data_IF_108773091855
#
_entry.id   IF_108773091855
#
_cell.length_a   1.000
_cell.length_b   1.000
_cell.length_c   1.000
_cell.angle_alpha   90.00
_cell.angle_beta   90.00
_cell.angle_gamma   90.00
#
_symmetry.space_group_name_H-M   'P 1'
#
loop_
_entity.id
_entity.type
_entity.pdbx_description
1 polymer ?
#
# COMPACT_ATOMS: atom_id res chain seq x y z
N UNK A 1 7.57 -13.80 7.98
CA UNK A 1 7.88 -12.45 7.41
C UNK A 1 6.99 -11.78 8.55
N UNK A 2 7.33 -11.08 9.54
CA UNK A 2 7.28 -10.12 10.66
C UNK A 2 8.51 -9.02 10.92
N UNK A 3 9.17 -8.94 10.24
CA UNK A 3 9.67 -7.84 10.47
C UNK A 3 9.54 -6.53 10.72
N UNK A 4 8.31 -5.68 10.47
CA UNK A 4 7.45 -4.96 10.27
C UNK A 4 5.89 -5.06 11.04
N UNK A 5 5.45 -4.59 11.75
CA UNK A 5 3.85 -4.41 12.69
C UNK A 5 3.07 -4.64 11.97
N UNK A 6 1.47 -4.88 12.02
CA UNK A 6 0.30 -4.58 10.83
C UNK A 6 0.09 -3.20 10.00
N UNK A 7 0.69 -2.52 10.54
CA UNK A 7 0.80 -1.31 10.50
C UNK A 7 1.25 -0.33 9.61
N UNK A 8 1.05 0.51 8.50
CA UNK A 8 1.76 0.86 7.64
C UNK A 8 1.30 2.64 7.59
N UNK A 9 2.20 3.31 7.45
CA UNK A 9 2.38 5.29 7.25
C UNK A 9 3.32 5.50 6.26
N UNK A 10 2.72 6.20 5.04
CA UNK A 10 3.24 6.10 3.69
C UNK A 10 3.30 7.86 3.71
N UNK A 11 4.63 7.70 3.39
CA UNK A 11 5.29 9.52 3.80
C UNK A 11 5.44 9.88 1.68
N UNK A 12 5.43 11.06 1.47
CA UNK A 12 5.29 11.54 0.43
C UNK A 12 4.38 11.15 -0.91
N UNK A 13 3.34 10.78 -0.44
CA UNK A 13 1.98 10.13 -1.19
C UNK A 13 1.51 11.38 -2.45
N UNK A 14 1.69 12.38 -1.84
CA UNK A 14 1.77 13.69 -2.63
C UNK A 14 2.49 13.56 -3.77
N UNK A 15 3.56 13.32 -4.10
CA UNK A 15 4.07 13.27 -5.13
C UNK A 15 3.86 12.84 -6.37
N UNK A 16 2.47 11.71 -5.91
CA UNK A 16 2.36 11.12 -7.02
C UNK A 16 1.53 12.46 -7.65
N UNK A 17 1.01 13.01 -7.65
CA UNK A 17 -0.01 14.02 -8.28
C UNK A 17 0.29 14.72 -9.18
N UNK A 18 1.79 14.51 -9.91
CA UNK A 18 2.32 14.98 -10.64
C UNK A 18 2.36 13.99 -11.89
N UNK A 19 2.11 12.55 -11.84
CA UNK A 19 2.46 11.69 -13.19
C UNK A 19 0.95 11.28 -13.75
N UNK A 20 0.84 10.73 -14.56
CA UNK A 20 -0.48 10.43 -14.88
C UNK A 20 -0.35 9.06 -15.02
N UNK A 21 0.29 8.31 -14.37
CA UNK A 21 0.15 6.28 -14.28
C UNK A 21 1.12 5.96 -13.06
N UNK A 22 1.21 5.05 -12.22
CA UNK A 22 2.09 4.35 -11.49
C UNK A 22 1.91 3.28 -11.83
N UNK A 23 3.06 2.54 -10.88
CA UNK A 23 3.69 1.14 -11.06
C UNK A 23 3.93 0.65 -9.67
N UNK A 24 3.44 -0.26 -9.25
CA UNK A 24 3.78 -1.23 -7.76
C UNK A 24 4.12 -2.12 -8.11
N UNK A 25 5.60 -2.40 -8.02
CA UNK A 25 5.81 -3.79 -7.36
C UNK A 25 5.89 -4.96 -6.87
N UNK A 26 5.29 -5.44 -7.39
CA UNK A 26 4.27 -6.88 -6.41
C UNK A 26 4.81 -8.44 -6.80
N UNK A 27 6.16 -8.64 -7.31
CA UNK A 27 7.04 -9.29 -7.46
C UNK A 27 7.87 -9.36 -8.21
N UNK A 28 9.12 -10.18 -8.55
CA UNK A 28 10.04 -9.93 -9.04
C UNK A 28 10.34 -11.54 -9.74
N UNK A 29 10.85 -11.81 -11.03
CA UNK A 29 11.33 -12.92 -11.85
C UNK A 29 12.46 -12.78 -11.59
N UNK A 30 13.29 -14.20 -11.54
CA UNK A 30 14.86 -14.02 -11.73
C UNK A 30 15.28 -14.76 -12.84
N UNK A 31 15.87 -13.78 -13.88
CA UNK A 31 16.53 -13.80 -14.96
C UNK A 31 18.12 -13.76 -15.25
N UNK A 32 18.34 -14.90 -15.55
CA UNK A 32 20.31 -14.90 -15.49
C UNK A 32 20.40 -14.77 -16.99
N UNK A 33 21.43 -13.97 -17.80
CA UNK A 33 21.57 -14.56 -19.23
C UNK A 33 21.96 -15.39 -19.73
N UNK A 34 22.89 -16.14 -19.00
CA UNK A 34 23.54 -17.03 -19.30
C UNK A 34 22.91 -18.77 -18.69
N UNK A 35 21.76 -18.34 -17.94
CA UNK A 35 20.90 -19.44 -17.56
C UNK A 35 21.71 -19.98 -15.53
N UNK A 36 22.38 -19.37 -15.01
CA UNK A 36 23.35 -20.03 -14.20
C UNK A 36 22.09 -19.96 -12.68
N UNK A 37 22.11 -20.78 -12.15
CA UNK A 37 21.10 -20.79 -11.01
C UNK A 37 22.00 -20.31 -10.54
N UNK A 38 21.69 -19.67 -8.81
CA UNK A 38 22.31 -18.59 -7.81
C UNK A 38 21.94 -19.27 -6.20
N UNK A 39 22.44 -19.37 -5.43
CA UNK A 39 21.80 -19.47 -4.00
C UNK A 39 21.74 -18.83 -3.39
N UNK A 40 20.58 -18.06 -2.81
CA UNK A 40 20.35 -17.34 -1.61
C UNK A 40 19.56 -17.89 -0.61
N UNK A 41 19.89 -17.65 0.78
CA UNK A 41 19.41 -17.43 2.12
C UNK A 41 18.70 -19.41 2.06
N UNK A 42 19.39 -20.35 1.44
CA UNK A 42 19.14 -21.78 1.72
C UNK A 42 18.06 -22.02 0.06
N UNK A 43 17.60 -21.10 -0.82
CA UNK A 43 17.02 -21.27 -1.96
C UNK A 43 18.04 -21.10 -3.36
N UNK A 44 17.87 -22.55 -3.95
CA UNK A 44 18.27 -21.98 -5.58
C UNK A 44 17.21 -21.52 -6.53
N UNK A 45 17.52 -19.98 -6.81
CA UNK A 45 17.27 -19.47 -7.67
C UNK A 45 17.39 -19.81 -9.10
N UNK A 46 16.69 -20.23 -10.33
CA UNK A 46 16.81 -20.81 -11.56
C UNK A 46 15.63 -19.75 -12.47
N UNK A 47 15.83 -19.46 -13.96
CA UNK A 47 15.07 -18.58 -14.71
C UNK A 47 13.76 -18.91 -14.63
N UNK A 48 13.27 -17.84 -14.53
CA UNK A 48 11.79 -17.70 -14.08
C UNK A 48 11.11 -18.23 -12.93
N UNK A 49 12.17 -18.54 -12.01
CA UNK A 49 11.37 -18.46 -10.24
C UNK A 49 11.02 -17.30 -9.79
N UNK A 50 9.92 -17.10 -9.40
CA UNK A 50 9.02 -15.81 -8.92
C UNK A 50 9.18 -15.98 -7.56
N UNK A 51 9.54 -14.24 -7.37
CA UNK A 51 10.32 -13.65 -6.01
C UNK A 51 8.67 -13.05 -5.16
N UNK A 52 7.43 -13.67 -4.48
CA UNK A 52 6.26 -13.01 -4.27
C UNK A 52 6.38 -12.00 -3.51
N UNK A 53 5.53 -11.23 -3.36
CA UNK A 53 5.80 -10.27 -1.85
C UNK A 53 5.63 -10.80 -1.02
N UNK A 54 6.57 -9.75 -0.15
CA UNK A 54 6.50 -10.70 0.91
C UNK A 54 7.57 -12.56 1.53
N UNK A 55 7.85 -12.21 0.31
CA UNK A 55 9.02 -13.44 0.39
C UNK A 55 10.12 -12.54 0.96
N UNK A 56 11.33 -13.55 1.60
CA UNK A 56 12.40 -13.08 1.98
C UNK A 56 13.52 -12.69 1.01
N UNK A 57 13.80 -11.03 1.02
CA UNK A 57 14.56 -11.01 -0.45
C UNK A 57 15.80 -11.42 0.01
N UNK A 58 16.55 -12.29 -1.36
CA UNK A 58 17.37 -12.74 -1.75
C UNK A 58 19.10 -11.93 -1.22
N UNK A 59 19.87 -12.31 -1.62
CA UNK A 59 20.81 -11.71 -1.62
C UNK A 59 21.03 -10.70 -2.82
N UNK A 60 22.01 -9.76 -3.02
CA UNK A 60 22.68 -8.79 -3.51
C UNK A 60 22.78 -9.49 -5.39
N UNK A 61 23.05 -10.73 -4.74
CA UNK A 61 23.92 -11.26 -5.98
C UNK A 61 22.60 -11.91 -6.79
N UNK A 62 21.51 -12.47 -6.21
CA UNK A 62 20.47 -12.87 -6.75
C UNK A 62 19.44 -11.29 -7.41
N UNK A 63 19.35 -10.34 -6.56
CA UNK A 63 19.05 -9.67 -6.47
C UNK A 63 18.77 -8.52 -8.14
N UNK A 64 20.39 -8.72 -8.28
CA UNK A 64 21.01 -7.97 -9.54
C UNK A 64 20.51 -8.66 -10.78
N UNK A 65 19.65 -9.74 -10.70
CA UNK A 65 19.21 -11.07 -11.82
C UNK A 65 17.67 -10.64 -11.61
N UNK A 66 17.13 -9.65 -10.54
CA UNK A 66 15.37 -9.45 -10.42
C UNK A 66 15.15 -9.16 -11.41
N UNK A 67 14.00 -9.37 -12.68
CA UNK A 67 12.90 -8.15 -13.29
C UNK A 67 11.91 -7.83 -12.16
N UNK A 68 11.56 -6.76 -12.05
CA UNK A 68 10.33 -6.17 -11.70
C UNK A 68 8.76 -6.83 -12.57
N UNK A 69 7.77 -7.35 -11.60
CA UNK A 69 6.36 -7.64 -11.68
C UNK A 69 6.20 -6.38 -11.32
N UNK A 70 5.34 -5.49 -12.64
CA UNK A 70 4.59 -4.08 -12.09
C UNK A 70 3.30 -4.09 -12.42
N UNK A 71 2.20 -3.98 -11.25
CA UNK A 71 0.94 -3.55 -11.56
C UNK A 71 0.89 -2.00 -11.72
N UNK A 72 0.57 -1.72 -12.43
CA UNK A 72 0.28 -0.75 -13.62
C UNK A 72 -1.37 0.02 -12.65
N UNK A 73 -1.61 1.41 -12.52
CA UNK A 73 -2.56 1.93 -11.87
C UNK A 73 -2.44 3.66 -12.14
N UNK A 74 -3.53 4.18 -12.99
CA UNK A 74 -3.97 5.67 -13.62
C UNK A 74 -3.11 6.52 -12.31
N UNK A 75 -2.90 7.97 -12.53
CA UNK A 75 -2.61 8.40 -11.86
C UNK A 75 -3.73 9.58 -11.36
N UNK A 76 -3.84 10.70 -10.34
CA UNK A 76 -4.64 11.41 -10.37
C UNK A 76 -4.51 12.65 -10.29
N UNK A 77 -3.34 13.07 -10.85
CA UNK A 77 -3.72 14.83 -11.68
C UNK A 77 -4.15 15.59 -11.46
N UNK A 78 -5.91 15.17 -12.06
CA UNK A 78 -6.79 16.07 -11.80
C UNK A 78 -6.96 16.14 -10.53
N UNK A 79 -7.30 15.23 -10.03
CA UNK A 79 -7.68 15.72 -8.60
C UNK A 79 -6.64 15.36 -7.47
N UNK A 80 -5.40 16.08 -7.21
CA UNK A 80 -4.28 15.91 -6.23
C UNK A 80 -4.66 15.98 -4.99
N UNK A 81 -4.06 15.69 -4.06
CA UNK A 81 -4.13 15.47 -2.85
C UNK A 81 -3.34 16.09 -1.69
N UNK A 82 -2.25 17.09 -2.53
CA UNK A 82 -0.71 17.60 -1.77
C UNK A 82 -2.19 18.64 -1.24
N UNK A 83 -2.01 18.92 0.19
CA UNK A 83 -2.35 19.79 1.28
C UNK A 83 -3.08 20.90 0.73
N UNK A 84 -1.61 22.05 -0.64
CA UNK A 84 -2.35 23.18 -0.93
C UNK A 84 -2.26 22.83 -1.91
N UNK A 85 -2.96 22.20 -2.78
CA UNK A 85 -3.81 22.14 -3.62
C UNK A 85 -4.98 22.67 -3.83
N UNK A 86 -5.38 23.43 -5.13
CA UNK A 86 -6.53 24.01 -5.24
C UNK A 86 -7.73 23.09 -5.01
N UNK A 87 -7.40 21.59 -5.67
CA UNK A 87 -8.61 20.60 -5.67
C UNK A 87 -9.03 20.29 -4.07
N UNK A 88 -7.64 19.84 -3.32
CA UNK A 88 -7.52 19.40 -2.07
C UNK A 88 -8.09 20.63 -1.26
N UNK A 89 -8.18 21.69 -1.05
CA UNK A 89 -8.57 22.91 -0.55
C UNK A 89 -9.63 23.55 -1.01
N UNK A 90 -10.47 23.29 -2.00
CA UNK A 90 -12.06 23.05 -1.96
C UNK A 90 -12.88 22.28 -1.47
N UNK A 91 -11.94 21.23 -0.74
CA UNK A 91 -13.20 20.08 -0.19
C UNK A 91 -13.39 20.05 1.32
N UNK A 92 -14.55 19.70 1.79
CA UNK A 92 -14.33 19.67 2.87
C UNK A 92 -14.22 18.31 3.74
N UNK A 93 -13.87 18.32 4.81
CA UNK A 93 -13.43 17.31 5.50
C UNK A 93 -14.39 16.83 6.53
N UNK A 94 -14.20 15.72 6.62
CA UNK A 94 -13.98 14.22 6.19
C UNK A 94 -14.49 13.92 4.55
N UNK A 95 -13.50 13.58 3.67
CA UNK A 95 -13.18 13.94 2.21
C UNK A 95 -13.32 12.41 1.54
N UNK A 96 -14.17 11.67 0.64
CA UNK A 96 -13.58 10.77 0.10
C UNK A 96 -12.62 10.97 -0.84
N UNK A 97 -11.56 10.37 -0.22
CA UNK A 97 -10.38 10.01 -1.76
C UNK A 97 -10.13 9.72 -3.02
N UNK A 98 -9.88 10.34 -3.95
CA UNK A 98 -10.09 9.61 -5.15
C UNK A 98 -9.95 8.40 -5.84
N UNK A 99 -10.36 8.24 -6.61
CA UNK A 99 -10.30 5.90 -7.19
C UNK A 99 -8.91 5.98 -6.92
N UNK A 100 -8.51 6.49 -7.86
CA UNK A 100 -6.99 5.93 -7.59
C UNK A 100 -5.95 6.20 -6.59
N UNK A 101 -6.38 7.02 -5.89
CA UNK A 101 -5.34 6.89 -4.64
C UNK A 101 -5.73 5.82 -3.72
N UNK A 102 -7.40 5.51 -3.90
CA UNK A 102 -8.25 4.63 -3.09
C UNK A 102 -7.86 2.53 -3.24
N UNK A 103 -7.11 3.01 -5.02
CA UNK A 103 -6.79 1.68 -5.82
C UNK A 103 -5.18 1.19 -5.39
N UNK A 104 -4.42 2.50 -5.52
CA UNK A 104 -3.29 2.01 -5.31
C UNK A 104 -2.98 1.53 -3.48
N UNK A 105 -3.38 2.07 -2.63
CA UNK A 105 -3.36 1.79 -0.98
C UNK A 105 -3.89 0.55 -1.00
N UNK A 106 -5.15 0.28 -1.85
CA UNK A 106 -5.97 -1.34 -1.59
C UNK A 106 -4.68 -2.24 -2.32
N UNK A 107 -4.15 -2.12 -3.44
CA UNK A 107 -2.99 -2.52 -4.06
C UNK A 107 -1.43 -3.00 -3.03
N UNK A 108 -1.50 -1.83 -2.15
CA UNK A 108 -0.14 -2.20 -1.55
C UNK A 108 -0.49 -2.86 -0.46
N UNK A 109 -1.79 -2.61 0.45
CA UNK A 109 -2.42 -3.34 1.54
C UNK A 109 -2.58 -5.00 1.25
N UNK A 110 -3.21 -5.51 -0.37
CA UNK A 110 -2.76 -6.80 -0.82
C UNK A 110 -1.54 -7.11 -0.82
N UNK A 111 -0.82 -6.51 -0.79
CA UNK A 111 0.82 -7.27 -1.56
C UNK A 111 1.55 -7.26 -0.03
N UNK A 112 1.33 -5.98 0.38
CA UNK A 112 2.31 -6.17 1.93
C UNK A 112 1.74 -6.94 3.31
N UNK A 113 -0.08 -6.91 2.92
CA UNK A 113 -0.70 -7.67 4.20
C UNK A 113 -0.73 -6.65 5.18
N UNK A 114 -0.45 -5.11 4.93
CA UNK A 114 -0.19 -3.93 6.14
C UNK A 114 -1.84 -3.17 6.63
N UNK A 115 -2.17 -2.89 7.22
CA UNK A 115 -2.96 -1.90 7.25
C UNK A 115 -2.71 -0.54 7.59
N UNK A 116 -3.15 0.52 6.00
CA UNK A 116 -2.73 1.81 5.94
C UNK A 116 -3.22 2.89 7.03
N UNK A 117 -2.43 3.41 7.79
CA UNK A 117 -2.98 4.57 9.06
C UNK A 117 -3.34 5.52 8.26
N UNK A 118 -2.34 6.07 7.48
CA UNK A 118 -1.85 7.40 7.11
C UNK A 118 -1.14 7.20 6.04
N UNK A 119 -1.42 8.85 5.06
CA UNK A 119 -0.63 9.15 4.09
C UNK A 119 0.00 10.51 4.05
N UNK A 120 1.32 10.50 3.96
CA UNK A 120 1.70 12.19 4.03
C UNK A 120 0.92 12.48 2.85
N UNK A 121 0.75 13.87 2.59
CA UNK A 121 0.19 15.06 1.84
C UNK A 121 0.77 16.14 1.80
N UNK A 122 2.31 15.84 2.20
CA UNK A 122 3.16 17.10 2.17
C UNK A 122 4.00 17.39 2.83
N UNK A 123 4.89 18.32 2.59
CA UNK A 123 6.23 17.96 3.62
C UNK A 123 6.31 18.56 4.68
N UNK A 124 5.18 18.87 5.46
CA UNK A 124 4.91 19.52 6.90
C UNK A 124 4.40 18.57 7.64
N UNK A 125 4.91 18.14 9.23
CA UNK A 125 4.28 17.43 10.17
C UNK A 125 2.85 17.18 10.56
N UNK A 126 2.06 18.26 9.74
CA UNK A 126 0.48 18.31 10.52
C UNK A 126 -0.20 17.77 8.70
N UNK A 127 0.51 17.70 7.76
CA UNK A 127 0.07 17.79 6.22
C UNK A 127 0.03 15.89 6.05
N UNK A 128 -0.74 14.98 7.06
CA UNK A 128 -0.73 14.06 6.81
C UNK A 128 -2.73 13.37 6.85
N UNK A 129 -2.73 12.78 6.08
CA UNK A 129 -4.45 12.20 5.99
C UNK A 129 -4.42 10.83 6.53
N UNK A 130 -4.88 11.09 7.40
CA UNK A 130 -5.86 10.20 8.18
C UNK A 130 -6.50 9.08 7.79
N UNK A 131 -6.63 7.72 7.93
CA UNK A 131 -7.71 6.50 6.80
C UNK A 131 -8.44 6.37 7.93
N UNK A 132 -9.16 6.94 8.48
CA UNK A 132 -10.62 6.10 9.02
C UNK A 132 -11.30 5.43 8.33
N UNK A 133 -11.15 3.77 8.09
CA UNK A 133 -11.79 2.55 7.80
C UNK A 133 -12.88 2.93 8.62
N UNK A 134 -14.03 2.44 7.76
CA UNK A 134 -15.66 1.92 8.50
C UNK A 134 -14.83 0.21 8.63
N UNK A 135 -14.98 0.28 9.79
CA UNK A 135 -14.39 -1.42 10.53
C UNK A 135 -15.18 -2.31 9.51
N UNK A 136 -14.79 -2.84 8.25
CA UNK A 136 -15.40 -4.18 7.39
C UNK A 136 -14.14 -5.06 8.59
N UNK A 137 -14.95 -5.92 9.20
CA UNK A 137 -14.48 -7.00 10.19
C UNK A 137 -13.64 -8.27 9.49
N UNK A 138 -13.04 -8.11 8.23
CA UNK A 138 -12.42 -9.02 7.37
C UNK A 138 -11.10 -9.55 7.51
N UNK A 139 -10.09 -9.06 8.51
CA UNK A 139 -9.13 -9.06 8.20
C UNK A 139 -8.07 -9.04 9.83
N UNK A 140 -8.76 -8.82 10.75
CA UNK A 140 -8.17 -9.01 11.98
C UNK A 140 -8.67 -10.37 12.52
N UNK A 141 -7.20 -11.09 12.63
CA UNK A 141 -7.22 -12.12 13.51
C UNK A 141 -8.01 -11.68 14.73
N UNK A 142 -8.73 -12.35 15.61
CA UNK A 142 -9.29 -11.72 16.29
C UNK A 142 -8.28 -11.46 17.57
N UNK A 143 -7.41 -10.57 18.20
CA UNK A 143 -6.79 -10.24 18.97
C UNK A 143 -7.76 -10.49 20.72
N UNK A 144 -7.42 -11.24 21.50
CA UNK A 144 -8.77 -11.60 22.84
C UNK A 144 -9.02 -10.29 23.35
N UNK A 145 -8.70 -9.01 23.06
CA UNK A 145 -9.22 -7.42 23.22
C UNK A 145 -10.24 -7.02 22.65
N UNK A 146 -11.16 -7.65 21.51
CA UNK A 146 -11.90 -6.80 20.79
C UNK A 146 -12.81 -6.09 21.50
N UNK A 147 -12.57 -4.68 22.31
CA UNK A 147 -13.82 -3.81 22.66
C UNK A 147 -14.89 -3.71 22.27
N UNK A 148 -15.95 -3.50 23.08
CA UNK A 148 -17.34 -3.64 21.86
C UNK A 148 -17.62 -2.10 21.08
N UNK A 149 -17.51 -1.95 20.14
CA UNK A 149 -18.17 -1.39 19.67
C UNK A 149 -18.97 0.16 20.25
N UNK A 150 -18.62 1.43 20.09
CA UNK A 150 -19.45 2.19 21.28
C UNK A 150 -20.95 2.15 20.44
N UNK A 151 -21.76 2.86 21.50
CA UNK A 151 -23.48 2.70 20.88
C UNK A 151 -23.54 4.04 19.41
N UNK A 152 -22.57 4.53 19.75
CA UNK A 152 -22.58 5.51 18.54
C UNK A 152 -22.20 5.09 17.05
N UNK A 153 -21.52 3.47 16.87
CA UNK A 153 -21.26 3.05 15.73
C UNK A 153 -22.58 2.65 15.26
N UNK A 154 -23.00 2.04 16.53
CA UNK A 154 -24.84 1.04 16.20
C UNK A 154 -25.80 1.62 15.69
N UNK A 155 -25.75 3.13 16.50
CA UNK A 155 -27.00 3.78 15.49
C UNK A 155 -26.38 4.49 14.00
N UNK A 156 -25.22 4.94 13.55
CA UNK A 156 -24.90 4.99 12.18
C UNK A 156 -25.04 3.90 11.58
N UNK A 157 -24.76 2.76 12.13
CA UNK A 157 -25.11 1.72 10.78
C UNK A 157 -26.58 1.21 10.63
N UNK A 158 -27.72 1.50 12.01
CA UNK A 158 -29.33 1.39 12.11
C UNK A 158 -29.60 2.50 10.93
N UNK A 159 -29.35 3.60 10.68
CA UNK A 159 -29.55 4.34 9.95
C UNK A 159 -29.76 4.60 8.45
N UNK A 160 -28.77 3.41 8.35
CA UNK A 160 -28.42 3.32 6.53
C UNK A 160 -29.13 2.27 6.03
N UNK A 161 -29.84 1.54 6.85
CA UNK A 161 -30.53 0.36 6.21
C UNK A 161 -32.02 0.53 6.06
#
# INVERSE_FOLDING_TARGET
MQAQGPYCSISAFDRADDYDTYAVCVAYVYVHPEGKPLSSNGRLFRNGDILRAGEQLPTQQVLAHCQPILKKVDGWRETPIFARSEWWLAQQHPVALPENVCKLLDIIEHFTKTVILSIGNGPRGDEIIYLRRLATRAWATPSKASRRPSASLEEALRSRA
#
